data_IF_780116298101
#
_entry.id   IF_780116298101
#
_cell.length_a   1.000
_cell.length_b   1.000
_cell.length_c   1.000
_cell.angle_alpha   90.00
_cell.angle_beta   90.00
_cell.angle_gamma   90.00
#
_symmetry.space_group_name_H-M   'P 1'
#
loop_
_entity.id
_entity.type
_entity.pdbx_description
1 polymer ?
#
# COMPACT_ATOMS: atom_id res chain seq x y z
N UNK A 1 5.47 -47.12 -30.28
CA UNK A 1 5.92 -45.55 -30.77
C UNK A 1 4.77 -45.07 -30.11
N UNK A 2 4.99 -44.21 -29.67
CA UNK A 2 4.47 -42.01 -29.69
C UNK A 2 3.33 -42.07 -28.94
N UNK A 3 3.21 -40.98 -28.47
CA UNK A 3 2.39 -40.31 -27.56
C UNK A 3 1.20 -39.34 -27.98
N UNK A 4 0.06 -39.57 -27.85
CA UNK A 4 -1.21 -38.37 -27.59
C UNK A 4 -1.14 -38.14 -26.07
N UNK A 5 -1.58 -37.07 -25.09
CA UNK A 5 -1.44 -35.72 -25.42
C UNK A 5 -2.85 -35.21 -25.14
N UNK A 6 -3.50 -35.08 -23.94
CA UNK A 6 -4.30 -34.45 -22.57
C UNK A 6 -3.88 -33.57 -21.75
N UNK A 7 -3.33 -32.62 -21.10
CA UNK A 7 -2.84 -32.38 -20.25
C UNK A 7 -3.70 -31.43 -19.77
N UNK A 8 -4.48 -31.93 -18.58
CA UNK A 8 -5.24 -31.29 -17.33
C UNK A 8 -4.47 -31.20 -16.50
N UNK A 9 -3.61 -30.39 -15.78
CA UNK A 9 -3.61 -28.76 -15.54
C UNK A 9 -2.69 -28.33 -15.41
N UNK A 10 -2.24 -26.90 -16.01
CA UNK A 10 -1.63 -25.99 -15.80
C UNK A 10 -2.65 -24.97 -14.06
N UNK A 11 -4.19 -25.17 -14.07
CA UNK A 11 -4.66 -24.16 -13.22
C UNK A 11 -3.76 -23.93 -11.56
N UNK A 12 -4.09 -25.49 -11.27
CA UNK A 12 -4.27 -26.14 -9.25
C UNK A 12 -2.73 -25.74 -9.28
N UNK A 13 -1.66 -25.47 -10.13
CA UNK A 13 -0.24 -24.86 -9.36
C UNK A 13 0.09 -23.56 -9.21
N UNK A 14 -0.71 -22.85 -10.49
CA UNK A 14 -1.10 -21.33 -10.23
C UNK A 14 -1.45 -20.86 -8.67
N UNK A 15 -2.98 -21.59 -8.88
CA UNK A 15 -4.10 -21.21 -7.50
C UNK A 15 -3.05 -21.31 -6.67
N UNK A 16 -3.06 -22.43 -6.32
CA UNK A 16 -1.80 -23.05 -5.25
C UNK A 16 -0.38 -22.01 -4.76
N UNK A 17 0.00 -21.86 -5.59
CA UNK A 17 0.88 -20.95 -5.22
C UNK A 17 0.64 -19.71 -5.22
N UNK A 18 -0.68 -19.08 -5.57
CA UNK A 18 -1.72 -17.39 -5.56
C UNK A 18 -1.79 -17.41 -4.01
N UNK A 19 -2.84 -18.61 -3.69
CA UNK A 19 -2.82 -18.79 -2.12
C UNK A 19 -1.81 -19.05 -0.87
N UNK A 20 -0.76 -19.20 -1.68
CA UNK A 20 0.30 -19.50 -0.10
C UNK A 20 1.07 -18.03 -0.45
N UNK A 21 0.69 -17.26 -1.56
CA UNK A 21 1.39 -15.98 -1.40
C UNK A 21 0.31 -14.72 -0.21
N UNK A 22 -0.93 -15.12 -0.51
CA UNK A 22 -1.76 -14.53 0.13
C UNK A 22 -1.10 -14.55 1.54
N UNK A 23 -1.49 -15.98 1.82
CA UNK A 23 -1.14 -16.27 3.18
C UNK A 23 0.28 -15.81 3.57
N UNK A 24 1.01 -15.82 3.27
CA UNK A 24 1.99 -14.97 3.18
C UNK A 24 1.85 -13.70 3.70
N UNK A 25 1.31 -12.83 2.86
CA UNK A 25 1.12 -11.85 2.65
C UNK A 25 0.32 -11.36 4.12
N UNK A 26 -0.65 -12.06 4.69
CA UNK A 26 -1.30 -11.70 5.78
C UNK A 26 -0.38 -12.31 7.12
N UNK A 27 0.68 -13.19 6.83
CA UNK A 27 1.40 -13.19 8.26
C UNK A 27 2.20 -12.08 8.34
N UNK A 28 2.93 -11.64 7.27
CA UNK A 28 3.83 -9.96 6.84
C UNK A 28 2.92 -9.09 7.33
N UNK A 29 2.15 -8.84 7.29
CA UNK A 29 1.01 -7.97 7.39
C UNK A 29 0.58 -7.47 9.59
N UNK A 30 0.24 -8.55 9.68
CA UNK A 30 0.66 -9.54 10.90
C UNK A 30 1.16 -8.85 11.82
N UNK A 31 2.63 -9.54 11.54
CA UNK A 31 3.72 -9.02 12.27
C UNK A 31 4.18 -7.46 12.06
N UNK A 32 4.06 -7.31 10.87
CA UNK A 32 4.27 -5.57 10.77
C UNK A 32 2.96 -4.66 11.71
N UNK A 33 1.72 -4.93 11.98
CA UNK A 33 1.10 -4.66 12.83
C UNK A 33 1.20 -4.92 14.10
N UNK A 34 1.95 -6.16 14.67
CA UNK A 34 2.16 -6.25 16.01
C UNK A 34 3.95 -5.35 16.42
N UNK A 35 4.59 -5.04 15.10
CA UNK A 35 5.33 -3.83 15.36
C UNK A 35 4.79 -2.75 15.23
N UNK A 36 3.80 -2.09 15.13
CA UNK A 36 2.93 -0.77 15.33
C UNK A 36 3.29 -0.03 13.87
N UNK A 37 3.47 -0.81 12.81
CA UNK A 37 3.72 -0.37 11.64
C UNK A 37 2.28 -0.11 10.85
N UNK A 38 2.02 0.86 10.21
CA UNK A 38 1.21 0.89 9.35
C UNK A 38 1.31 1.51 7.97
N UNK A 39 0.47 1.31 7.22
CA UNK A 39 0.83 2.15 5.67
C UNK A 39 -0.60 2.87 5.25
N UNK A 40 -0.24 3.44 4.31
CA UNK A 40 -1.04 4.52 3.06
C UNK A 40 -0.42 4.21 2.09
N UNK A 41 -1.17 3.50 0.87
CA UNK A 41 -0.62 3.56 -0.34
C UNK A 41 -1.38 4.20 -1.70
N UNK A 42 -0.92 5.22 -2.49
CA UNK A 42 -1.79 6.14 -3.15
C UNK A 42 -1.69 5.48 -4.52
N UNK A 43 -2.48 5.20 -5.10
CA UNK A 43 -1.86 5.07 -6.78
C UNK A 43 -2.01 6.24 -7.17
N UNK A 44 -1.39 6.38 -7.74
CA UNK A 44 -1.63 8.31 -8.45
C UNK A 44 -1.55 8.43 -10.05
N UNK A 45 -1.53 7.29 -10.29
CA UNK A 45 -1.26 7.53 -11.91
C UNK A 45 -0.17 8.08 -12.06
N UNK A 46 0.31 8.25 -13.49
CA UNK A 46 1.49 8.70 -13.71
C UNK A 46 1.49 10.43 -14.15
N UNK A 47 2.52 10.98 -13.08
CA UNK A 47 2.38 12.51 -12.98
C UNK A 47 2.94 13.51 -14.16
N UNK A 48 1.95 13.70 -14.82
CA UNK A 48 2.06 14.51 -15.93
C UNK A 48 2.32 15.87 -15.84
N UNK A 49 1.99 16.16 -14.32
CA UNK A 49 2.31 18.04 -14.27
C UNK A 49 2.63 18.09 -13.25
N UNK A 50 3.44 19.67 -12.72
CA UNK A 50 3.80 19.71 -11.67
C UNK A 50 2.43 19.87 -10.54
N UNK A 51 1.73 20.48 -10.76
CA UNK A 51 0.68 20.43 -10.03
C UNK A 51 0.07 18.87 -9.20
N UNK A 52 0.41 17.38 -10.04
CA UNK A 52 0.20 16.23 -9.19
C UNK A 52 1.60 16.16 -8.67
N UNK A 53 2.38 16.22 -9.06
CA UNK A 53 4.14 16.15 -8.22
C UNK A 53 3.61 17.23 -7.17
N UNK A 54 3.12 18.39 -7.02
CA UNK A 54 2.95 19.58 -5.77
C UNK A 54 1.66 18.78 -4.70
N UNK A 55 0.95 17.90 -5.68
CA UNK A 55 -0.14 17.37 -4.57
C UNK A 55 0.35 16.12 -3.34
N UNK A 56 1.32 15.20 -4.50
CA UNK A 56 2.10 13.69 -3.75
C UNK A 56 3.10 14.60 -3.06
N UNK A 57 3.75 15.56 -2.83
CA UNK A 57 4.74 16.37 -2.39
C UNK A 57 4.15 16.82 -0.95
N UNK A 58 3.16 17.52 -1.10
CA UNK A 58 2.06 18.23 0.27
C UNK A 58 1.74 17.08 0.66
N UNK A 59 1.56 15.71 0.20
CA UNK A 59 1.08 14.77 1.03
C UNK A 59 2.23 13.71 2.23
N UNK A 60 3.29 13.59 1.05
CA UNK A 60 4.79 12.85 1.99
C UNK A 60 5.11 14.26 2.95
N UNK A 61 5.34 15.40 2.57
CA UNK A 61 5.90 16.49 3.20
C UNK A 61 4.91 16.02 4.82
N UNK A 62 3.70 16.42 4.61
CA UNK A 62 2.67 16.63 5.76
C UNK A 62 3.05 14.62 6.93
N UNK A 63 2.91 13.84 5.65
CA UNK A 63 3.55 12.26 6.15
C UNK A 63 4.99 12.16 7.27
N UNK A 64 5.24 13.25 6.64
CA UNK A 64 7.26 13.42 7.14
C UNK A 64 7.12 14.27 8.48
N UNK A 65 6.81 15.50 8.15
CA UNK A 65 6.27 16.20 9.55
C UNK A 65 5.77 14.71 10.74
N UNK A 66 5.22 14.32 10.46
CA UNK A 66 4.65 13.13 11.62
C UNK A 66 3.58 13.90 12.76
N UNK A 67 2.81 13.80 13.81
CA UNK A 67 2.63 14.19 14.89
C UNK A 67 2.82 13.66 16.23
N UNK A 68 2.18 14.06 17.27
CA UNK A 68 2.63 13.33 18.00
C UNK A 68 2.55 11.57 18.73
N UNK A 69 3.20 10.90 18.69
CA UNK A 69 2.81 9.52 18.27
C UNK A 69 2.76 8.71 17.45
N UNK A 70 3.08 9.71 16.27
CA UNK A 70 3.25 9.12 14.96
C UNK A 70 3.82 9.48 13.90
N UNK A 71 4.65 9.19 13.13
CA UNK A 71 5.72 9.52 12.05
C UNK A 71 5.96 8.67 11.48
N UNK A 72 6.24 9.07 10.15
CA UNK A 72 6.61 8.71 8.73
C UNK A 72 8.21 7.83 9.14
N UNK A 73 8.47 6.86 8.68
CA UNK A 73 9.86 6.04 8.45
C UNK A 73 10.49 5.81 7.80
N UNK A 74 9.64 5.64 6.57
CA UNK A 74 9.83 5.27 5.36
C UNK A 74 9.12 5.50 4.11
N UNK A 75 9.06 6.12 2.83
CA UNK A 75 8.22 5.88 2.09
C UNK A 75 9.11 4.86 0.76
N UNK A 76 7.91 4.47 0.11
CA UNK A 76 8.24 3.94 -1.31
C UNK A 76 7.78 4.42 -2.12
N UNK A 77 7.99 4.34 -3.51
CA UNK A 77 7.42 4.99 -4.60
C UNK A 77 7.41 4.55 -5.94
N UNK A 78 6.63 4.44 -7.00
CA UNK A 78 6.90 4.60 -8.14
C UNK A 78 6.47 5.87 -9.02
N UNK A 79 6.84 5.76 -10.34
CA UNK A 79 6.04 6.75 -11.44
C UNK A 79 4.75 7.29 -11.13
N UNK A 80 3.92 6.40 -10.52
CA UNK A 80 2.47 6.08 -10.58
C UNK A 80 1.78 5.75 -8.77
N UNK A 81 2.31 5.75 -8.38
CA UNK A 81 2.01 5.28 -6.39
C UNK A 81 3.36 6.03 -5.40
N UNK A 82 2.86 6.08 -4.99
CA UNK A 82 3.33 6.29 -3.06
C UNK A 82 2.75 5.17 -2.26
N UNK A 83 3.53 4.85 -1.17
CA UNK A 83 2.93 3.97 -0.09
C UNK A 83 4.50 5.03 0.88
N UNK A 84 3.63 5.10 1.95
CA UNK A 84 4.19 5.83 3.28
C UNK A 84 4.05 4.53 4.12
N UNK A 85 4.99 4.61 4.94
CA UNK A 85 5.36 3.55 6.19
C UNK A 85 5.02 4.40 7.74
N UNK A 86 4.54 3.96 8.19
CA UNK A 86 3.95 4.93 10.02
C UNK A 86 3.89 4.53 10.83
N UNK A 87 4.83 4.72 11.85
CA UNK A 87 4.91 4.13 13.23
C UNK A 87 4.74 5.11 13.94
N UNK A 88 4.53 4.41 15.10
CA UNK A 88 4.31 4.85 16.60
C UNK A 88 2.39 4.53 17.28
N UNK A 89 2.15 4.52 18.44
CA UNK A 89 1.04 4.34 19.24
C UNK A 89 -0.19 5.10 18.52
N UNK A 90 0.18 6.61 17.80
CA UNK A 90 -1.16 6.69 17.31
C UNK A 90 -0.88 6.78 15.77
N UNK A 91 -0.50 5.29 14.79
CA UNK A 91 -0.22 5.77 13.30
C UNK A 91 -0.85 5.07 13.03
N UNK A 92 -2.39 4.01 13.38
CA UNK A 92 -3.69 3.66 12.20
C UNK A 92 -4.63 4.98 12.47
N UNK A 93 -5.06 5.78 13.34
CA UNK A 93 -5.35 7.12 13.47
C UNK A 93 -4.69 8.14 12.43
N UNK A 94 -3.19 7.92 12.53
CA UNK A 94 -2.99 8.89 11.59
C UNK A 94 -2.51 8.64 10.21
N UNK A 95 -2.78 7.10 9.90
CA UNK A 95 -3.05 6.88 8.40
C UNK A 95 -4.60 7.35 8.03
N UNK A 96 -5.63 6.98 8.85
CA UNK A 96 -6.34 7.64 8.91
C UNK A 96 -6.69 9.05 8.20
N UNK A 97 -5.65 9.61 8.90
CA UNK A 97 -5.76 11.41 8.64
C UNK A 97 -5.04 11.79 7.32
N UNK A 98 -4.06 10.67 7.32
CA UNK A 98 -3.43 10.93 5.76
C UNK A 98 -4.04 10.23 4.65
N UNK A 99 -4.90 9.38 5.04
CA UNK A 99 -5.90 9.54 3.58
C UNK A 99 -7.11 10.25 3.14
N UNK A 100 -7.41 10.82 4.55
CA UNK A 100 -8.49 11.82 4.23
C UNK A 100 -7.83 13.09 4.03
N UNK A 101 -6.81 13.65 3.84
CA UNK A 101 -5.49 14.48 3.64
C UNK A 101 -5.70 13.91 1.87
N UNK A 102 -5.15 12.50 1.72
CA UNK A 102 -5.35 12.37 0.10
C UNK A 102 -6.20 12.56 -0.58
N UNK A 103 -7.79 11.92 0.03
CA UNK A 103 -8.80 12.24 -0.06
C UNK A 103 -9.27 13.34 -0.92
N UNK A 104 -9.11 14.57 0.11
CA UNK A 104 -9.06 16.13 -0.40
C UNK A 104 -7.86 16.77 -1.43
N UNK A 105 -6.69 16.31 -2.00
CA UNK A 105 -5.75 16.59 -2.41
C UNK A 105 -6.45 15.66 -3.71
N UNK A 106 -6.80 14.61 -4.11
CA UNK A 106 -7.36 13.55 -5.10
C UNK A 106 -7.79 14.69 -6.23
N UNK A 107 -7.08 15.09 -7.44
CA UNK A 107 -7.92 15.10 -8.89
C UNK A 107 -9.02 14.29 -9.08
N UNK A 108 -9.39 13.51 -8.47
CA UNK A 108 -10.36 12.47 -9.02
C UNK A 108 -10.48 11.26 -9.67
N UNK A 109 -8.73 10.55 -9.62
CA UNK A 109 -8.76 9.48 -10.12
C UNK A 109 -7.66 8.39 -9.04
N UNK A 110 -7.18 9.27 -7.69
CA UNK A 110 -6.31 8.35 -6.98
C UNK A 110 -6.88 6.99 -6.40
N UNK A 111 -6.03 6.22 -5.91
CA UNK A 111 -6.89 4.81 -5.34
C UNK A 111 -5.88 4.74 -4.45
N UNK A 112 -6.75 5.14 -3.12
CA UNK A 112 -6.34 4.72 -1.76
C UNK A 112 -6.09 3.83 -0.98
N UNK A 113 -5.16 3.53 -0.67
CA UNK A 113 -5.33 1.88 0.51
C UNK A 113 -4.78 1.90 1.65
N UNK A 114 -5.59 2.04 2.72
CA UNK A 114 -4.95 1.76 4.13
C UNK A 114 -4.41 0.30 4.36
N UNK A 115 -3.38 0.12 4.07
CA UNK A 115 -3.12 -1.34 4.91
C UNK A 115 -2.90 -1.01 6.68
N UNK A 116 -3.87 -1.56 7.01
CA UNK A 116 -4.12 -2.55 8.35
C UNK A 116 -5.53 -2.83 8.35
N UNK A 117 -6.00 -3.96 7.97
CA UNK A 117 -7.56 -5.01 8.00
C UNK A 117 -7.81 -5.11 9.28
N UNK A 118 -8.85 -4.28 9.87
CA UNK A 118 -9.22 -4.68 11.24
C UNK A 118 -9.27 -6.29 11.49
N UNK A 119 -8.26 -6.58 12.15
CA UNK A 119 -8.62 -7.77 12.72
C UNK A 119 -8.28 -8.40 14.17
#
# INVERSE_FOLDING_TARGET
MRQDGNAGRPRNAVEAYLEQLRQAELVAEAEDAAHGKHYLSVATGDLETSDDVARVEQLTATAWAGREGAHMTSSRGGSDYVTLVIEGPSAAQFVDELADLAEELDPGFWRISRSSSQF
#
